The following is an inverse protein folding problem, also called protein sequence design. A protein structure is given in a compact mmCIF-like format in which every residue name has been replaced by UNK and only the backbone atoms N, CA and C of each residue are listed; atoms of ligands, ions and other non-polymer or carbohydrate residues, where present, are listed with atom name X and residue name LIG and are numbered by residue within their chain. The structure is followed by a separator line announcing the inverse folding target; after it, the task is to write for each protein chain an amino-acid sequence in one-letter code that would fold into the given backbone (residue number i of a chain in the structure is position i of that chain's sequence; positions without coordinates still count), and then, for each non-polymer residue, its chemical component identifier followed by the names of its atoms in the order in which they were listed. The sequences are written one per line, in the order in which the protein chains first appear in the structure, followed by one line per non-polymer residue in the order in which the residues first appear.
data_IF_571015846760
#
_entry.id   IF_571015846760
#
_cell.length_a   1.000
_cell.length_b   1.000
_cell.length_c   1.000
_cell.angle_alpha   90.00
_cell.angle_beta   90.00
_cell.angle_gamma   90.00
#
_symmetry.space_group_name_H-M   'P 1'
#
loop_
_entity.id
_entity.type
_entity.pdbx_description
1 polymer ?
#
# COMPACT_ATOMS: atom_id res chain seq x y z
N UNK A 1 10.47 -33.82 -19.93
CA UNK A 1 9.76 -32.62 -19.06
C UNK A 1 10.78 -31.27 -18.95
N UNK A 2 10.78 -30.73 -19.79
CA UNK A 2 11.32 -29.15 -19.97
C UNK A 2 10.95 -28.55 -20.55
N UNK A 3 10.11 -28.31 -21.72
CA UNK A 3 9.02 -26.99 -22.04
C UNK A 3 8.45 -26.71 -21.58
N UNK A 4 7.42 -27.70 -20.27
CA UNK A 4 6.07 -27.15 -19.64
C UNK A 4 7.10 -26.14 -18.55
N UNK A 5 7.88 -26.06 -18.43
CA UNK A 5 8.95 -25.60 -17.28
C UNK A 5 8.87 -24.16 -17.94
N UNK A 6 9.92 -23.91 -18.49
CA UNK A 6 10.33 -22.75 -19.56
C UNK A 6 9.00 -21.71 -19.91
N UNK A 7 7.74 -22.39 -19.93
CA UNK A 7 6.72 -21.68 -20.21
C UNK A 7 6.04 -20.69 -19.11
N UNK A 8 6.50 -21.33 -17.88
CA UNK A 8 5.74 -20.84 -16.62
C UNK A 8 6.87 -19.62 -16.15
N UNK A 9 8.53 -20.06 -16.26
CA UNK A 9 9.20 -18.94 -16.26
C UNK A 9 8.69 -17.57 -17.07
N UNK A 10 8.14 -17.56 -18.30
CA UNK A 10 8.21 -16.90 -19.64
C UNK A 10 7.16 -15.70 -18.80
N UNK A 11 5.74 -16.46 -18.25
CA UNK A 11 4.81 -15.79 -18.05
C UNK A 11 5.15 -15.16 -16.61
N UNK A 12 5.51 -15.68 -15.63
CA UNK A 12 5.94 -14.72 -14.44
C UNK A 12 7.12 -13.78 -14.54
N UNK A 13 7.83 -13.77 -15.57
CA UNK A 13 8.94 -12.62 -15.40
C UNK A 13 8.56 -11.87 -16.47
N UNK A 14 7.56 -11.52 -17.75
CA UNK A 14 6.66 -10.70 -18.25
C UNK A 14 5.73 -10.15 -17.64
N UNK A 15 5.57 -10.40 -16.30
CA UNK A 15 4.15 -9.81 -15.77
C UNK A 15 4.94 -9.04 -14.13
N UNK A 16 6.35 -9.95 -13.80
CA UNK A 16 7.18 -9.02 -12.95
C UNK A 16 7.51 -7.81 -13.31
N UNK A 17 7.64 -7.50 -14.55
CA UNK A 17 8.66 -6.56 -15.61
C UNK A 17 7.97 -5.26 -15.46
N UNK A 18 6.60 -5.83 -15.69
CA UNK A 18 5.48 -4.47 -15.98
C UNK A 18 4.78 -3.92 -14.64
N UNK A 19 4.81 -5.10 -13.68
CA UNK A 19 4.22 -4.65 -11.72
C UNK A 19 5.10 -4.05 -11.51
N UNK A 20 6.68 -4.26 -11.39
CA UNK A 20 7.53 -3.16 -10.79
C UNK A 20 7.64 -2.11 -10.79
N UNK A 21 8.30 -1.14 -11.95
CA UNK A 21 8.55 -0.18 -12.55
C UNK A 21 7.31 0.52 -12.38
N UNK A 22 5.77 0.29 -12.42
CA UNK A 22 4.71 0.72 -12.54
C UNK A 22 4.43 1.00 -11.02
N UNK A 23 4.61 -0.07 -9.98
CA UNK A 23 4.54 -0.03 -8.87
C UNK A 23 5.42 0.87 -8.33
N UNK A 24 6.65 1.16 -8.30
CA UNK A 24 7.42 1.91 -7.88
C UNK A 24 7.49 3.11 -8.22
N UNK A 25 6.82 3.92 -9.74
CA UNK A 25 6.02 5.03 -9.16
C UNK A 25 5.04 5.30 -9.00
N UNK A 26 4.01 4.29 -8.85
CA UNK A 26 3.05 4.72 -7.98
C UNK A 26 3.02 4.83 -6.47
N UNK A 27 4.27 3.88 -6.17
CA UNK A 27 4.51 4.05 -4.74
C UNK A 27 5.18 5.33 -4.63
N UNK A 28 5.82 5.74 -5.07
CA UNK A 28 7.08 7.40 -4.89
C UNK A 28 5.33 8.69 -4.86
N UNK A 29 4.65 8.09 -6.62
CA UNK A 29 3.48 8.64 -6.31
C UNK A 29 2.37 9.27 -5.08
N UNK A 30 2.30 7.89 -4.31
CA UNK A 30 1.48 7.81 -3.29
C UNK A 30 2.28 8.30 -1.60
N UNK A 31 3.44 8.37 -1.82
CA UNK A 31 4.15 8.14 -0.99
C UNK A 31 3.78 9.58 0.18
N UNK A 32 3.56 10.62 -0.40
CA UNK A 32 2.73 12.41 0.42
C UNK A 32 1.68 11.54 1.08
N UNK A 33 0.59 11.07 -0.02
CA UNK A 33 -0.52 10.78 0.93
C UNK A 33 -0.41 9.68 1.91
N UNK A 34 0.88 8.29 1.79
CA UNK A 34 0.81 7.87 2.67
C UNK A 34 1.48 8.61 4.17
N UNK A 35 2.54 8.97 3.61
CA UNK A 35 2.75 9.66 5.43
C UNK A 35 1.99 10.85 5.98
N UNK A 36 1.05 11.91 5.01
CA UNK A 36 0.11 12.32 5.50
C UNK A 36 -1.30 11.83 5.97
N UNK A 37 -1.87 10.36 5.79
CA UNK A 37 -2.94 9.82 6.32
C UNK A 37 -2.24 9.26 7.86
N UNK A 38 -1.31 8.14 7.17
CA UNK A 38 -0.71 7.49 8.76
C UNK A 38 0.04 8.96 10.07
N UNK A 39 0.36 9.74 9.31
CA UNK A 39 0.20 11.07 10.65
C UNK A 39 -0.74 11.16 11.04
N UNK A 40 -1.91 11.83 10.25
CA UNK A 40 -3.49 11.83 11.01
C UNK A 40 -3.60 10.74 11.88
N UNK A 41 -3.41 9.70 11.41
CA UNK A 41 -4.08 8.47 12.15
C UNK A 41 -2.90 8.10 13.53
N UNK A 42 -2.25 8.51 13.30
CA UNK A 42 -0.63 8.42 14.73
C UNK A 42 -1.53 9.43 15.90
N UNK A 43 -2.03 10.35 15.09
CA UNK A 43 -2.31 11.73 16.03
C UNK A 43 -3.40 11.47 16.34
N UNK A 44 -4.30 10.71 15.40
CA UNK A 44 -6.36 10.63 16.38
C UNK A 44 -5.85 9.13 17.06
N UNK A 45 -4.95 8.36 16.76
CA UNK A 45 -4.76 7.45 18.22
C UNK A 45 -3.48 7.82 19.11
N UNK A 46 -2.61 8.80 18.90
CA UNK A 46 -1.92 9.31 20.15
C UNK A 46 -2.36 9.04 21.64
N UNK A 47 -2.00 8.27 22.31
CA UNK A 47 -2.69 8.62 23.79
C UNK A 47 -3.88 7.77 23.97
N UNK A 48 -4.35 7.48 22.94
CA UNK A 48 -5.33 6.59 23.48
C UNK A 48 -5.11 4.82 23.46
N UNK A 49 -5.32 4.38 24.35
CA UNK A 49 -4.91 2.73 24.16
C UNK A 49 -5.65 1.84 23.44
N UNK A 50 -7.12 2.37 23.03
CA UNK A 50 -8.01 1.52 21.85
C UNK A 50 -8.51 3.08 20.95
N UNK A 51 -9.45 2.30 20.31
CA UNK A 51 -9.42 2.67 18.78
C UNK A 51 -11.25 2.85 19.65
N UNK A 52 -11.63 4.03 19.99
CA UNK A 52 -12.70 4.79 20.35
C UNK A 52 -13.58 5.52 19.32
N UNK A 53 -14.80 5.80 19.62
CA UNK A 53 -15.71 6.80 18.68
C UNK A 53 -15.31 7.88 17.95
N UNK A 54 -14.53 8.71 19.05
CA UNK A 54 -13.83 10.02 18.76
C UNK A 54 -12.87 9.83 17.76
N UNK A 55 -12.39 8.38 17.86
CA UNK A 55 -10.89 8.47 16.67
C UNK A 55 -11.72 8.02 15.58
N UNK A 56 -12.81 7.52 15.54
CA UNK A 56 -13.49 6.77 14.75
C UNK A 56 -13.95 8.25 13.39
N UNK A 57 -14.91 9.01 14.53
CA UNK A 57 -14.88 10.10 13.87
C UNK A 57 -14.06 11.48 12.87
N UNK A 58 -12.83 11.27 13.87
CA UNK A 58 -11.37 11.95 13.30
C UNK A 58 -11.34 11.35 12.48
N UNK A 59 -11.67 9.83 11.75
CA UNK A 59 -10.99 9.34 10.53
C UNK A 59 -11.76 9.61 9.36
N UNK A 60 -12.93 9.69 10.12
CA UNK A 60 -14.18 9.85 8.98
C UNK A 60 -14.38 11.45 8.35
N UNK A 61 -13.57 12.43 9.14
CA UNK A 61 -13.38 13.34 8.66
C UNK A 61 -12.48 13.71 7.47
N UNK A 62 -11.28 12.87 7.74
CA UNK A 62 -10.03 13.06 6.79
C UNK A 62 -10.48 12.54 5.81
N UNK A 63 -11.37 11.46 5.37
CA UNK A 63 -11.00 10.57 4.31
C UNK A 63 -12.32 11.12 3.34
#
# INVERSE_FOLDING_TARGET
MSIFAQNKNKIMGLFGLFSNKKKETLDKGLEKTKESVFGKLARAVAGKSTVDDDVLDDLEEVL
#
